data_IF_415932612121
#
_entry.id   IF_415932612121
#
_cell.length_a   1.000
_cell.length_b   1.000
_cell.length_c   1.000
_cell.angle_alpha   90.00
_cell.angle_beta   90.00
_cell.angle_gamma   90.00
#
_symmetry.space_group_name_H-M   'P 1'
#
loop_
_entity.id
_entity.type
_entity.pdbx_description
1 polymer ?
#
# COMPACT_ATOMS: atom_id res chain seq x y z
N UNK A 1 -28.95 8.50 -7.60
CA UNK A 1 -28.48 7.33 -7.45
C UNK A 1 -28.34 6.84 -5.48
N UNK A 2 -29.16 6.64 -5.15
CA UNK A 2 -28.91 5.94 -3.69
C UNK A 2 -27.85 5.09 -3.41
N UNK A 3 -27.26 6.31 -2.76
CA UNK A 3 -25.91 5.29 -2.14
C UNK A 3 -26.51 4.49 -1.09
N UNK A 4 -26.28 3.08 -1.06
CA UNK A 4 -27.06 1.93 -0.45
C UNK A 4 -26.59 1.75 1.13
N UNK A 5 -25.98 2.47 1.54
CA UNK A 5 -25.54 2.95 2.96
C UNK A 5 -26.32 3.79 3.68
N UNK A 6 -27.36 4.93 3.45
CA UNK A 6 -27.77 5.95 3.69
C UNK A 6 -28.50 5.68 4.83
N UNK A 7 -29.11 4.86 5.35
CA UNK A 7 -29.68 3.74 6.37
C UNK A 7 -28.71 3.24 7.66
N UNK A 8 -27.82 3.07 7.07
CA UNK A 8 -26.80 2.62 8.27
C UNK A 8 -26.63 3.81 9.18
N UNK A 9 -27.06 3.09 10.32
CA UNK A 9 -26.63 4.38 11.76
C UNK A 9 -24.79 4.72 12.04
N UNK A 10 -24.59 4.22 11.26
CA UNK A 10 -22.57 4.31 11.33
C UNK A 10 -22.27 5.71 10.15
N UNK A 11 -23.22 5.47 9.17
CA UNK A 11 -23.38 6.10 8.11
C UNK A 11 -23.95 7.73 8.69
N UNK A 12 -25.12 7.88 8.86
CA UNK A 12 -26.04 8.73 9.28
C UNK A 12 -25.28 9.73 10.56
N UNK A 13 -24.04 8.64 11.28
CA UNK A 13 -23.08 9.71 12.03
C UNK A 13 -22.38 10.48 11.44
N UNK A 14 -21.76 9.86 10.12
CA UNK A 14 -20.80 10.45 9.53
C UNK A 14 -21.60 11.47 8.86
N UNK A 15 -22.62 11.62 8.66
CA UNK A 15 -23.49 13.00 7.68
C UNK A 15 -23.91 13.75 8.56
N UNK A 16 -24.30 13.62 9.95
CA UNK A 16 -24.43 14.64 10.56
C UNK A 16 -23.19 15.51 11.05
N UNK A 17 -22.14 14.66 11.04
CA UNK A 17 -20.81 15.10 11.65
C UNK A 17 -20.26 15.97 10.15
N UNK A 18 -20.40 15.66 9.20
CA UNK A 18 -19.90 16.35 7.95
C UNK A 18 -20.96 17.54 8.14
N UNK A 19 -22.54 17.74 8.18
CA UNK A 19 -23.03 18.68 8.04
C UNK A 19 -22.68 19.74 9.00
N UNK A 20 -21.89 19.72 10.31
CA UNK A 20 -21.49 20.33 10.84
C UNK A 20 -20.58 21.05 10.42
N UNK A 21 -19.61 20.09 10.20
CA UNK A 21 -18.24 20.65 9.39
C UNK A 21 -18.41 21.29 8.67
N UNK A 22 -19.02 21.32 7.56
CA UNK A 22 -19.58 22.34 6.28
C UNK A 22 -19.98 22.98 6.14
N UNK A 23 -20.76 23.53 8.24
CA UNK A 23 -21.32 24.80 8.09
C UNK A 23 -20.15 25.54 8.79
N UNK A 24 -19.17 25.04 9.59
CA UNK A 24 -18.45 25.77 10.73
C UNK A 24 -17.18 26.00 9.58
N UNK A 25 -17.19 25.74 8.13
CA UNK A 25 -15.98 25.89 7.19
C UNK A 25 -16.57 26.80 6.37
N UNK A 26 -18.00 27.00 5.69
CA UNK A 26 -18.52 27.79 5.37
C UNK A 26 -18.77 29.14 6.07
N UNK A 27 -19.18 28.91 7.26
CA UNK A 27 -18.67 30.49 8.03
C UNK A 27 -17.73 31.02 8.86
N UNK A 28 -16.29 30.18 8.27
CA UNK A 28 -15.32 31.00 8.77
C UNK A 28 -14.65 31.10 7.05
N UNK A 29 -15.50 31.32 6.09
CA UNK A 29 -15.36 31.82 5.00
C UNK A 29 -13.55 31.16 3.98
N UNK A 30 -12.84 30.63 4.63
CA UNK A 30 -11.10 30.19 4.59
C UNK A 30 -10.85 28.94 5.42
N UNK A 31 -10.00 28.59 4.72
CA UNK A 31 -9.26 26.78 4.96
C UNK A 31 -8.35 27.36 5.37
N UNK A 32 -8.00 26.45 6.46
CA UNK A 32 -5.93 26.45 6.89
C UNK A 32 -6.08 24.85 7.15
N UNK A 33 -5.24 23.73 6.61
CA UNK A 33 -4.99 22.42 6.56
C UNK A 33 -4.39 22.38 8.21
N UNK A 34 -4.22 23.09 8.91
CA UNK A 34 -4.11 22.73 10.56
C UNK A 34 -5.05 22.87 11.40
N UNK A 35 -6.27 24.00 10.75
CA UNK A 35 -7.85 23.90 11.21
C UNK A 35 -8.18 22.24 11.30
N UNK A 36 -7.77 21.12 10.32
CA UNK A 36 -8.32 19.85 11.09
C UNK A 36 -7.70 19.19 11.81
N UNK A 37 -6.40 19.45 12.72
CA UNK A 37 -6.42 18.90 14.13
C UNK A 37 -6.42 20.06 15.03
N UNK A 38 -7.41 21.24 14.91
CA UNK A 38 -7.77 21.83 16.01
C UNK A 38 -9.02 22.32 16.03
N UNK A 39 -9.55 22.53 14.70
CA UNK A 39 -10.93 22.37 14.99
C UNK A 39 -11.93 21.35 15.91
N UNK A 40 -12.89 21.12 16.57
CA UNK A 40 -13.26 20.26 16.74
C UNK A 40 -14.33 19.60 16.01
N UNK A 41 -15.19 19.99 15.22
CA UNK A 41 -15.85 19.69 14.41
C UNK A 41 -15.71 19.22 12.67
N UNK A 42 -14.14 19.50 13.00
CA UNK A 42 -13.42 18.82 11.57
C UNK A 42 -12.83 17.67 12.40
N UNK A 43 -12.42 17.32 13.53
CA UNK A 43 -12.07 16.45 14.13
C UNK A 43 -13.16 15.30 14.25
N UNK A 44 -14.23 15.81 14.79
CA UNK A 44 -15.77 14.90 15.22
C UNK A 44 -16.13 13.91 13.78
N UNK A 45 -15.89 14.82 12.79
CA UNK A 45 -16.30 14.33 11.20
C UNK A 45 -14.95 13.42 10.86
N UNK A 46 -13.79 13.53 11.13
CA UNK A 46 -12.41 12.49 10.77
C UNK A 46 -12.86 11.27 11.47
N UNK A 47 -13.40 11.64 12.90
CA UNK A 47 -13.14 10.34 13.87
C UNK A 47 -14.06 9.35 13.56
N UNK A 48 -15.49 9.98 13.17
CA UNK A 48 -16.74 9.61 12.66
C UNK A 48 -16.23 8.76 11.23
N UNK A 49 -15.79 9.13 10.07
CA UNK A 49 -15.49 8.49 9.36
C UNK A 49 -14.57 6.93 8.88
N UNK A 50 -13.49 7.47 10.34
CA UNK A 50 -12.25 6.42 11.00
C UNK A 50 -12.96 5.04 11.16
N UNK A 51 -14.02 5.68 12.38
CA UNK A 51 -15.00 4.56 12.72
C UNK A 51 -15.75 4.20 12.09
N UNK A 52 -16.11 4.43 11.13
CA UNK A 52 -17.04 3.50 9.75
C UNK A 52 -15.94 2.53 8.66
N UNK A 53 -14.86 3.16 8.43
CA UNK A 53 -13.84 2.31 7.71
C UNK A 53 -13.67 0.78 9.02
N UNK A 54 -13.09 1.45 10.08
CA UNK A 54 -12.23 0.45 10.68
C UNK A 54 -12.93 -0.88 11.06
N UNK A 55 -14.40 -0.66 10.80
CA UNK A 55 -15.38 -2.03 10.94
C UNK A 55 -15.52 -2.87 9.92
N UNK A 56 -14.41 -2.91 8.26
CA UNK A 56 -14.34 -3.60 7.77
C UNK A 56 -13.01 -4.71 7.80
N UNK A 57 -12.35 -4.51 8.47
CA UNK A 57 -11.26 -5.41 9.01
C UNK A 57 -11.50 -6.67 9.78
N UNK A 58 -11.54 -7.39 9.50
CA UNK A 58 -12.47 -8.24 10.71
C UNK A 58 -11.56 -9.47 10.72
N UNK A 59 -10.64 -10.17 10.51
CA UNK A 59 -8.74 -10.88 10.23
C UNK A 59 -8.78 -11.21 12.01
N UNK A 60 -8.47 -12.22 12.02
CA UNK A 60 -7.33 -12.70 13.14
C UNK A 60 -5.80 -12.39 13.13
N UNK A 61 -5.63 -10.88 13.56
CA UNK A 61 -4.40 -10.61 13.64
C UNK A 61 -4.14 -10.37 14.93
N UNK A 62 -2.93 -9.75 15.32
CA UNK A 62 -2.34 -9.46 16.67
C UNK A 62 -2.72 -7.93 16.41
N UNK A 63 -3.01 -7.50 18.01
CA UNK A 63 -3.72 -6.36 17.60
C UNK A 63 -2.66 -4.92 17.26
N UNK A 64 -1.59 -4.61 17.64
CA UNK A 64 -1.00 -3.72 17.25
C UNK A 64 -0.51 -3.90 15.87
N UNK A 65 -0.53 -5.20 14.91
CA UNK A 65 -0.60 -4.76 13.05
C UNK A 65 -1.85 -4.12 12.59
N UNK A 66 -2.93 -4.31 13.42
CA UNK A 66 -4.63 -4.20 13.52
C UNK A 66 -4.51 -2.54 13.48
N UNK A 67 -3.68 -2.30 14.71
CA UNK A 67 -3.89 -0.45 14.74
C UNK A 67 -2.83 0.28 13.60
N UNK A 68 -1.68 -0.40 13.08
CA UNK A 68 -0.66 -0.06 12.52
C UNK A 68 -1.45 -0.02 10.74
N UNK A 69 -2.02 -1.25 10.40
CA UNK A 69 -2.56 -1.69 9.52
C UNK A 69 -4.12 -0.64 9.19
N UNK A 70 -4.78 -0.30 10.45
CA UNK A 70 -5.88 0.85 10.69
C UNK A 70 -5.12 2.39 10.06
N UNK A 71 -4.63 2.56 10.48
CA UNK A 71 -3.91 4.26 10.75
C UNK A 71 -3.30 3.94 9.35
N UNK A 72 -2.23 3.51 8.47
CA UNK A 72 -1.88 3.79 7.11
C UNK A 72 -2.82 2.91 6.30
N UNK A 73 -3.76 2.79 6.30
CA UNK A 73 -5.47 2.52 5.32
C UNK A 73 -6.01 3.70 5.49
N UNK A 74 -5.96 4.39 6.59
CA UNK A 74 -7.08 5.39 6.67
C UNK A 74 -6.37 6.79 6.27
N UNK A 75 -4.84 6.99 6.79
CA UNK A 75 -3.77 8.25 5.85
C UNK A 75 -4.23 8.13 4.60
N UNK A 76 -3.97 6.75 3.66
CA UNK A 76 -3.69 6.36 2.66
C UNK A 76 -5.15 6.49 2.17
N UNK A 77 -6.22 6.62 2.09
CA UNK A 77 -7.52 6.90 1.85
C UNK A 77 -7.48 8.26 2.07
N UNK A 78 -7.22 9.18 2.49
CA UNK A 78 -6.97 10.92 2.52
C UNK A 78 -6.11 11.77 1.59
N UNK A 79 -4.88 10.77 1.36
CA UNK A 79 -4.22 11.20 0.30
C UNK A 79 -4.31 10.27 -1.01
N UNK A 80 -5.20 9.73 -1.10
CA UNK A 80 -5.15 9.37 -2.42
C UNK A 80 -6.74 10.62 -2.84
N UNK A 81 -7.52 10.65 -2.22
CA UNK A 81 -8.32 11.41 -2.33
C UNK A 81 -8.13 13.15 -2.61
N UNK A 82 -7.20 13.59 -1.61
CA UNK A 82 -6.74 14.50 -2.25
C UNK A 82 -5.77 14.66 -3.08
N UNK A 83 -4.92 13.55 -3.67
CA UNK A 83 -4.54 14.06 -5.18
C UNK A 83 -5.42 13.93 -5.95
N UNK A 84 -6.38 12.83 -6.45
CA UNK A 84 -7.00 12.70 -6.96
C UNK A 84 -8.28 14.10 -7.21
N UNK A 85 -8.56 14.77 -6.06
CA UNK A 85 -9.60 15.99 -6.04
C UNK A 85 -8.15 17.39 -6.28
N UNK A 86 -7.12 17.65 -6.44
CA UNK A 86 -6.29 17.98 -6.66
C UNK A 86 -6.15 18.31 -7.83
N UNK A 87 -5.87 17.43 -8.57
CA UNK A 87 -5.32 16.44 -10.42
C UNK A 87 -7.16 17.48 -10.47
N UNK A 88 -8.23 16.88 -10.19
CA UNK A 88 -9.18 17.29 -10.78
C UNK A 88 -9.85 18.61 -11.28
N UNK A 89 -9.14 19.26 -9.97
CA UNK A 89 -9.04 20.26 -10.15
C UNK A 89 -8.47 21.50 -10.98
N UNK A 90 -6.93 20.58 -11.23
CA UNK A 90 -6.39 21.41 -12.34
C UNK A 90 -6.85 21.04 -13.51
N UNK A 91 -7.87 20.71 -13.74
CA UNK A 91 -8.45 20.74 -15.30
C UNK A 91 -9.81 21.39 -15.33
N UNK A 92 -9.95 22.42 -14.12
CA UNK A 92 -10.97 23.32 -14.21
C UNK A 92 -10.20 24.49 -15.44
N UNK A 93 -9.34 25.00 -15.48
CA UNK A 93 -8.64 25.59 -16.36
C UNK A 93 -7.76 25.24 -17.08
N UNK A 94 -7.78 26.13 -18.44
CA UNK A 94 -7.13 25.46 -19.55
C UNK A 94 -5.45 26.10 -19.30
N UNK A 95 -4.69 26.03 -20.69
CA UNK A 95 -3.42 26.32 -20.30
C UNK A 95 -3.16 27.67 -20.57
N UNK A 96 -4.49 28.13 -21.01
CA UNK A 96 -4.42 29.82 -21.02
C UNK A 96 -5.19 31.08 -20.34
N UNK A 97 -5.57 29.98 -18.66
CA UNK A 97 -6.18 30.46 -17.89
C UNK A 97 -7.61 30.76 -17.77
N UNK A 98 -8.13 30.24 -18.55
CA UNK A 98 -9.74 29.95 -19.09
C UNK A 98 -10.17 29.43 -18.78
N UNK A 99 -11.64 29.43 -17.70
CA UNK A 99 -12.11 28.37 -17.45
C UNK A 99 -12.90 27.34 -18.51
N UNK A 100 -12.33 26.14 -18.59
CA UNK A 100 -12.64 24.76 -19.13
C UNK A 100 -14.28 24.66 -19.69
N UNK A 101 -14.71 24.62 -20.75
CA UNK A 101 -15.45 23.98 -21.63
C UNK A 101 -16.21 22.68 -20.66
N UNK A 102 -17.95 22.69 -19.84
CA UNK A 102 -18.02 21.14 -19.16
C UNK A 102 -17.74 20.03 -20.00
N UNK A 103 -17.67 20.24 -21.31
CA UNK A 103 -17.27 18.34 -21.81
C UNK A 103 -15.91 18.51 -22.20
N UNK A 104 -15.33 19.20 -22.06
CA UNK A 104 -13.63 19.08 -22.10
C UNK A 104 -13.35 18.58 -20.70
N UNK A 105 -13.65 19.36 -19.48
CA UNK A 105 -13.75 18.95 -18.17
C UNK A 105 -13.82 17.36 -17.87
N UNK A 106 -15.17 17.56 -18.08
CA UNK A 106 -15.81 15.86 -17.92
C UNK A 106 -15.02 14.57 -18.54
N UNK A 107 -14.49 15.12 -19.90
CA UNK A 107 -13.57 14.10 -20.23
C UNK A 107 -12.25 13.91 -20.06
N UNK A 108 -11.70 14.76 -19.35
CA UNK A 108 -10.29 14.85 -18.60
C UNK A 108 -10.50 14.51 -17.29
N UNK A 109 -11.83 14.09 -16.19
CA UNK A 109 -12.58 13.53 -15.31
C UNK A 109 -12.49 12.39 -15.33
N UNK A 110 -13.27 11.67 -16.62
CA UNK A 110 -13.13 10.63 -16.97
C UNK A 110 -12.13 9.87 -17.19
N UNK A 111 -10.97 9.99 -17.81
CA UNK A 111 -9.54 9.89 -17.81
C UNK A 111 -8.89 9.37 -16.47
N UNK A 112 -8.82 10.39 -15.82
CA UNK A 112 -8.11 10.65 -14.70
C UNK A 112 -9.33 9.33 -13.63
N UNK A 113 -10.20 9.22 -14.00
CA UNK A 113 -11.21 8.24 -12.81
C UNK A 113 -10.29 6.83 -13.68
N UNK A 114 -10.28 6.37 -14.86
CA UNK A 114 -9.22 5.49 -15.55
C UNK A 114 -7.82 4.95 -14.77
N UNK A 115 -7.11 6.50 -14.76
CA UNK A 115 -5.77 6.16 -13.91
C UNK A 115 -6.03 5.74 -12.53
N UNK A 116 -6.82 6.12 -11.82
CA UNK A 116 -7.17 6.00 -10.21
C UNK A 116 -7.93 4.80 -10.13
N UNK A 117 -9.07 4.64 -10.58
CA UNK A 117 -10.09 3.81 -10.04
C UNK A 117 -9.87 2.48 -11.08
N UNK A 118 -8.84 2.27 -11.96
CA UNK A 118 -8.82 0.97 -12.59
C UNK A 118 -7.07 0.83 -12.14
N UNK A 119 -6.07 1.26 -13.07
CA UNK A 119 -4.90 1.10 -13.01
C UNK A 119 -4.26 1.45 -11.49
N UNK A 120 -4.34 2.01 -10.88
CA UNK A 120 -3.44 2.35 -9.20
C UNK A 120 -4.23 1.92 -8.79
N UNK A 121 -5.65 1.49 -8.77
CA UNK A 121 -6.23 0.30 -8.23
C UNK A 121 -6.06 -0.89 -7.49
N UNK A 122 -6.07 -1.65 -9.35
CA UNK A 122 -5.18 -2.70 -9.20
C UNK A 122 -3.77 -2.62 -8.60
N UNK A 123 -3.25 -1.89 -9.02
CA UNK A 123 -1.87 -2.09 -8.31
C UNK A 123 -1.51 -2.09 -6.51
N UNK A 124 -2.79 -1.01 -5.86
CA UNK A 124 -2.85 -1.07 -4.80
C UNK A 124 -3.85 -2.13 -3.94
N UNK A 125 -4.19 -3.16 -4.70
CA UNK A 125 -4.69 -3.89 -4.27
C UNK A 125 -4.17 -4.95 -4.45
N UNK A 126 -3.08 -5.41 -5.42
CA UNK A 126 -1.85 -6.29 -5.73
C UNK A 126 -1.14 -5.93 -4.60
N UNK A 127 -0.74 -4.86 -3.89
CA UNK A 127 0.27 -4.78 -3.35
C UNK A 127 -0.57 -5.34 -1.77
N UNK A 128 -1.51 -4.71 -1.66
CA UNK A 128 -1.91 -5.37 -0.35
C UNK A 128 -2.30 -6.42 0.22
N UNK A 129 -2.59 -7.39 -1.08
CA UNK A 129 -2.99 -8.69 -0.70
C UNK A 129 -1.39 -9.51 -0.53
N UNK A 130 -0.74 -9.21 -1.48
CA UNK A 130 0.52 -9.89 -0.82
C UNK A 130 1.62 -9.27 -0.16
N UNK A 131 1.51 -7.95 0.51
CA UNK A 131 1.80 -7.31 1.77
C UNK A 131 1.67 -8.77 2.73
N UNK A 132 0.22 -8.89 2.85
CA UNK A 132 -0.88 -9.79 4.07
C UNK A 132 0.19 -10.50 3.94
N UNK A 133 0.32 -11.04 2.75
CA UNK A 133 0.35 -12.94 2.41
C UNK A 133 1.72 -12.72 3.02
N UNK A 134 2.71 -11.97 2.95
CA UNK A 134 4.03 -11.97 2.41
C UNK A 134 4.49 -11.99 4.01
N UNK A 135 3.33 -11.43 4.53
CA UNK A 135 3.73 -11.20 6.46
C UNK A 135 3.65 -12.35 6.99
N UNK A 136 1.84 -12.84 7.00
CA UNK A 136 2.28 -14.18 7.11
C UNK A 136 2.25 -15.15 6.78
N UNK A 137 3.25 -15.19 5.95
CA UNK A 137 4.49 -16.14 5.65
C UNK A 137 5.47 -16.28 6.47
N UNK A 138 5.93 -14.64 6.64
CA UNK A 138 7.17 -14.24 7.52
C UNK A 138 6.39 -14.78 9.24
N UNK A 139 5.27 -15.32 9.71
CA UNK A 139 5.23 -15.28 11.10
C UNK A 139 4.58 -16.50 11.06
N UNK A 140 4.80 -17.44 9.64
CA UNK A 140 4.62 -18.81 9.70
C UNK A 140 6.07 -19.58 9.67
N UNK A 141 7.22 -18.94 9.04
CA UNK A 141 8.71 -19.54 8.92
C UNK A 141 8.90 -20.04 10.71
N UNK A 142 10.13 -21.01 10.80
CA UNK A 142 10.28 -21.57 12.07
C UNK A 142 11.68 -20.13 12.17
N UNK A 143 11.52 -20.04 13.67
CA UNK A 143 13.02 -19.48 13.75
C UNK A 143 14.47 -20.40 14.64
N UNK A 144 13.79 -21.50 14.27
CA UNK A 144 15.11 -22.65 14.09
C UNK A 144 15.96 -22.36 12.82
N UNK A 145 16.94 -20.84 13.10
CA UNK A 145 17.96 -20.56 11.72
C UNK A 145 18.79 -21.69 12.14
N UNK A 146 19.35 -22.42 12.62
CA UNK A 146 19.88 -23.85 12.32
C UNK A 146 19.87 -25.39 11.79
N UNK A 147 18.39 -25.44 11.52
CA UNK A 147 17.76 -26.20 11.02
C UNK A 147 16.81 -25.74 8.93
N UNK A 148 16.38 -24.16 9.04
CA UNK A 148 15.30 -23.91 8.29
C UNK A 148 16.33 -22.35 7.85
N UNK A 149 16.80 -22.63 6.43
CA UNK A 149 16.75 -21.16 5.65
C UNK A 149 15.28 -20.52 4.97
N UNK A 150 15.27 -19.35 4.74
CA UNK A 150 14.88 -18.38 3.67
C UNK A 150 15.33 -18.73 2.08
N UNK A 151 14.64 -19.35 1.24
CA UNK A 151 15.10 -19.13 -0.12
C UNK A 151 14.18 -18.00 -1.00
N UNK A 152 15.03 -17.10 -1.59
CA UNK A 152 14.45 -15.98 -2.21
C UNK A 152 13.68 -16.22 -3.58
N UNK A 153 13.11 -16.73 -4.44
CA UNK A 153 12.51 -17.33 -5.29
C UNK A 153 11.25 -16.14 -6.03
N UNK A 154 11.78 -15.80 -7.40
CA UNK A 154 10.79 -15.12 -8.52
C UNK A 154 10.00 -16.52 -9.29
N UNK A 155 9.47 -15.50 -10.00
CA UNK A 155 8.38 -16.13 -10.92
C UNK A 155 9.06 -16.23 -12.41
N UNK A 156 10.79 -16.43 -12.50
CA UNK A 156 11.70 -16.88 -13.09
C UNK A 156 11.08 -16.79 -14.70
N UNK A 157 10.05 -15.58 -15.31
CA UNK A 157 9.72 -14.72 -16.28
C UNK A 157 10.30 -13.66 -16.88
N UNK A 158 10.21 -13.36 -18.22
CA UNK A 158 10.72 -11.91 -18.71
C UNK A 158 9.84 -10.76 -18.05
N UNK A 159 8.88 -10.70 -17.08
CA UNK A 159 8.58 -9.41 -16.50
C UNK A 159 8.98 -9.59 -15.26
N UNK A 160 9.74 -10.17 -14.52
CA UNK A 160 10.69 -9.94 -13.28
C UNK A 160 11.76 -8.87 -13.56
N UNK A 161 11.83 -8.32 -12.64
CA UNK A 161 12.49 -6.52 -12.23
C UNK A 161 14.21 -7.61 -12.48
N UNK A 162 15.35 -6.70 -13.25
CA UNK A 162 16.36 -7.43 -13.18
C UNK A 162 16.86 -7.15 -11.81
N UNK A 163 16.87 -6.33 -11.03
CA UNK A 163 17.08 -6.18 -9.58
C UNK A 163 16.43 -7.43 -8.92
N UNK A 164 15.22 -8.35 -9.45
CA UNK A 164 15.07 -8.75 -8.37
C UNK A 164 15.52 -10.10 -8.87
N UNK A 165 15.63 -10.43 -10.04
CA UNK A 165 16.28 -11.40 -10.80
C UNK A 165 17.26 -11.77 -10.24
N UNK A 166 18.66 -10.62 -10.23
CA UNK A 166 19.63 -10.69 -9.34
C UNK A 166 19.68 -11.73 -8.15
N UNK A 167 18.55 -11.55 -7.43
CA UNK A 167 17.90 -11.80 -6.06
C UNK A 167 17.78 -13.15 -6.08
N UNK A 168 17.23 -14.19 -7.13
CA UNK A 168 16.90 -15.52 -7.30
C UNK A 168 18.30 -16.23 -6.91
N UNK A 169 17.31 -17.21 -5.84
CA UNK A 169 18.03 -18.65 -5.20
C UNK A 169 19.17 -17.73 -3.90
N UNK A 170 18.71 -16.67 -3.77
CA UNK A 170 19.78 -16.75 -2.23
C UNK A 170 19.11 -17.35 -1.35
N UNK A 171 20.30 -17.65 -0.57
CA UNK A 171 19.14 -18.53 0.50
C UNK A 171 20.09 -18.12 1.44
N UNK A 172 19.45 -17.69 2.66
CA UNK A 172 20.03 -17.25 4.16
C UNK A 172 19.19 -17.60 5.01
N UNK A 173 20.18 -17.40 6.54
CA UNK A 173 18.68 -17.62 7.85
C UNK A 173 18.11 -16.85 7.75
N UNK A 174 17.11 -17.10 8.21
CA UNK A 174 15.65 -15.73 8.79
C UNK A 174 15.92 -14.61 9.18
N UNK A 175 16.96 -14.73 10.36
CA UNK A 175 17.96 -13.83 11.40
C UNK A 175 18.73 -12.68 10.32
N UNK A 176 19.10 -12.82 9.19
CA UNK A 176 20.11 -12.03 7.89
C UNK A 176 19.57 -10.63 7.57
N UNK A 177 20.50 -9.94 7.95
CA UNK A 177 19.88 -8.25 7.77
C UNK A 177 19.69 -8.13 6.41
N UNK A 178 19.94 -9.25 5.16
CA UNK A 178 19.31 -9.31 4.12
C UNK A 178 17.63 -8.80 4.09
N UNK A 179 17.28 -9.99 5.03
CA UNK A 179 15.53 -10.14 4.59
C UNK A 179 14.89 -8.37 5.02
N UNK A 180 15.79 -7.73 5.81
CA UNK A 180 15.16 -6.07 5.89
C UNK A 180 14.90 -5.73 5.04
N UNK A 181 15.57 -5.47 3.81
CA UNK A 181 15.89 -5.23 3.04
C UNK A 181 15.43 -5.26 1.52
N UNK A 182 15.32 -6.71 1.40
CA UNK A 182 15.38 -7.81 0.35
C UNK A 182 13.74 -8.23 0.35
N UNK A 183 12.88 -8.45 1.12
CA UNK A 183 11.75 -9.48 1.79
C UNK A 183 10.43 -8.93 0.82
N UNK A 184 9.97 -9.92 0.42
CA UNK A 184 8.87 -9.24 -0.55
C UNK A 184 7.58 -8.92 0.20
N UNK A 185 6.39 -7.91 -0.64
CA UNK A 185 7.06 -7.87 -1.46
C UNK A 185 7.68 -6.63 -2.31
N UNK A 186 8.77 -6.59 -3.41
CA UNK A 186 9.94 -5.94 -3.20
C UNK A 186 9.23 -4.60 -4.28
N UNK A 187 8.21 -3.82 -4.06
CA UNK A 187 7.76 -2.76 -5.12
C UNK A 187 6.17 -3.26 -5.49
N UNK A 188 5.33 -2.43 -6.69
CA UNK A 188 4.47 -2.80 -7.19
C UNK A 188 4.37 -3.90 -8.07
N UNK A 189 3.21 -4.70 -8.44
CA UNK A 189 2.91 -5.94 -9.23
C UNK A 189 4.74 -6.68 -9.19
N UNK A 190 5.10 -6.48 -7.60
CA UNK A 190 5.91 -7.88 -7.48
C UNK A 190 5.56 -9.09 -7.14
N UNK A 191 6.41 -10.96 -7.63
CA UNK A 191 5.46 -11.84 -7.87
C UNK A 191 6.64 -12.71 -7.66
N UNK A 192 7.89 -11.80 -6.90
CA UNK A 192 8.41 -13.01 -6.16
C UNK A 192 8.39 -13.44 -4.78
N UNK A 193 8.50 -14.00 -3.88
CA UNK A 193 7.52 -15.45 -2.93
C UNK A 193 9.53 -15.47 -2.06
N UNK A 194 9.18 -15.85 -0.86
CA UNK A 194 10.37 -16.42 -0.04
C UNK A 194 9.65 -18.02 0.55
N UNK A 195 10.46 -18.83 0.48
CA UNK A 195 9.94 -20.22 1.16
C UNK A 195 11.33 -20.44 1.73
N UNK A 196 10.43 -21.34 2.81
CA UNK A 196 11.24 -22.50 3.81
C UNK A 196 12.09 -23.30 3.59
N UNK A 197 13.42 -23.89 3.63
CA UNK A 197 14.01 -24.97 3.12
C UNK A 197 14.95 -25.63 4.08
N UNK A 198 15.42 -26.74 3.85
CA UNK A 198 16.16 -27.42 5.05
C UNK A 198 17.62 -26.77 4.48
N UNK A 199 18.32 -26.28 6.08
CA UNK A 199 19.90 -26.32 6.12
C UNK A 199 20.68 -26.77 5.28
N UNK A 200 20.69 -27.87 5.64
CA UNK A 200 21.33 -29.43 5.73
C UNK A 200 21.58 -29.50 4.02
N UNK A 201 20.34 -29.33 3.26
CA UNK A 201 20.45 -29.61 1.79
C UNK A 201 20.91 -28.40 0.82
N UNK A 202 21.16 -26.90 1.39
CA UNK A 202 21.26 -25.69 1.25
C UNK A 202 22.50 -25.04 1.70
N UNK A 203 23.52 -25.50 2.34
CA UNK A 203 24.96 -24.84 2.57
C UNK A 203 25.55 -24.91 1.64
N UNK A 204 25.43 -25.32 0.53
CA UNK A 204 26.38 -25.48 -0.77
C UNK A 204 26.38 -24.10 -1.75
N UNK A 205 24.59 -23.46 -1.63
CA UNK A 205 24.58 -22.25 -2.04
C UNK A 205 24.99 -21.25 -1.41
N UNK A 206 25.05 -21.13 -0.22
CA UNK A 206 25.85 -19.75 0.79
C UNK A 206 27.33 -19.60 0.17
N UNK A 207 27.92 -20.75 0.19
CA UNK A 207 29.50 -20.45 -0.10
C UNK A 207 29.89 -20.18 -1.92
N UNK A 208 29.10 -20.20 -2.59
CA UNK A 208 29.21 -20.35 -4.08
C UNK A 208 28.95 -18.52 -4.57
N UNK A 209 28.81 -18.07 -3.10
CA UNK A 209 28.24 -16.65 -3.45
C UNK A 209 29.00 -15.53 -2.73
N UNK A 210 29.76 -15.90 -1.56
CA UNK A 210 30.52 -15.11 -0.18
C UNK A 210 32.00 -15.06 -1.12
N UNK A 211 32.02 -15.79 -2.11
CA UNK A 211 33.06 -15.83 -2.96
C UNK A 211 33.67 -14.72 -3.68
N UNK A 212 34.51 -13.57 -4.11
CA UNK A 212 35.05 -13.11 -4.47
C UNK A 212 35.40 -12.87 -6.20
N UNK A 213 34.77 -12.41 -6.93
CA UNK A 213 35.00 -12.97 -9.13
C UNK A 213 36.33 -13.25 -9.13
N UNK A 214 37.30 -13.17 -8.32
CA UNK A 214 38.74 -13.45 -8.79
C UNK A 214 39.46 -14.68 -8.89
N UNK A 215 38.93 -15.94 -8.41
CA UNK A 215 38.92 -17.24 -8.49
C UNK A 215 38.23 -18.00 -8.99
N UNK A 216 37.77 -17.83 -10.37
CA UNK A 216 37.40 -18.53 -11.25
C UNK A 216 38.29 -19.07 -12.81
N UNK A 217 39.53 -17.86 -12.46
CA UNK A 217 40.44 -17.77 -13.57
C UNK A 217 41.62 -18.83 -12.98
N UNK A 218 41.49 -19.49 -12.34
CA UNK A 218 42.82 -20.28 -11.77
C UNK A 218 41.92 -21.83 -11.66
N UNK A 219 41.72 -22.67 -12.88
CA UNK A 219 42.03 -23.91 -13.48
C UNK A 219 41.78 -24.12 -14.52
N UNK A 220 43.22 -23.83 -15.33
CA UNK A 220 43.41 -24.71 -16.26
C UNK A 220 44.68 -25.64 -16.21
#
# INVERSE_FOLDING_TARGET
>A
MELAMSDNPSFKKVLNASQKAFKKLHGQGKYNPKDLGTIKEYKDLIDATAGVLQSAITHEMPQELKDYLDNDAFVFSGLKVHAQLTEARSYLKDENGQIRPYADFEQKILQLNEAYNKNYLEAEYLFATQSAQSAASWAGYSDDTERYYLEYRTAGDDRVRDSHAALNGIVLPKDDPFWQKYYTPNGWRCRCHVVEVLASSNTKAIVSKLLPKEKRQQRK
#
